data_IF_450315957940
#
_entry.id   IF_450315957940
#
_cell.length_a   1.000
_cell.length_b   1.000
_cell.length_c   1.000
_cell.angle_alpha   90.00
_cell.angle_beta   90.00
_cell.angle_gamma   90.00
#
_symmetry.space_group_name_H-M   'P 1'
#
loop_
_entity.id
_entity.type
_entity.pdbx_description
1 polymer ?
#
# COMPACT_ATOMS: atom_id res chain seq x y z
N UNK A 1 13.53 8.70 23.22
CA UNK A 1 13.24 7.41 22.41
C UNK A 1 12.05 7.00 22.36
N UNK A 2 11.14 7.03 21.03
CA UNK A 2 10.11 6.26 20.60
C UNK A 2 10.26 6.87 19.15
N UNK A 3 11.50 5.86 18.42
CA UNK A 3 11.13 5.85 16.80
C UNK A 3 10.33 4.39 17.15
N UNK A 4 9.11 4.65 16.82
CA UNK A 4 8.29 3.65 16.17
C UNK A 4 8.24 4.16 14.93
N UNK A 5 9.44 3.45 14.11
CA UNK A 5 9.31 3.38 12.28
C UNK A 5 7.82 3.17 12.05
N UNK A 6 7.23 4.19 11.40
CA UNK A 6 5.60 4.24 11.04
C UNK A 6 5.93 3.89 9.59
N UNK A 7 6.45 2.79 9.37
CA UNK A 7 6.03 1.65 8.50
C UNK A 7 4.86 0.80 8.35
N UNK A 8 3.40 1.12 7.36
CA UNK A 8 3.31 1.99 6.43
C UNK A 8 2.32 1.75 5.64
N UNK A 9 1.72 2.02 5.14
CA UNK A 9 0.58 1.85 4.31
C UNK A 9 0.67 0.60 3.19
N UNK A 10 -0.07 -0.61 3.79
CA UNK A 10 0.68 -1.75 2.31
C UNK A 10 1.07 -1.72 1.15
N UNK A 11 0.51 -0.70 0.88
CA UNK A 11 1.24 -0.49 -0.70
C UNK A 11 2.60 0.46 -0.59
N UNK A 12 3.04 0.88 0.32
CA UNK A 12 4.12 2.33 0.48
C UNK A 12 5.24 0.93 0.99
N UNK A 13 4.97 -0.15 1.66
CA UNK A 13 5.69 -1.08 2.20
C UNK A 13 6.70 -2.14 1.31
N UNK A 14 5.23 -2.63 0.22
CA UNK A 14 5.72 -2.94 -1.28
C UNK A 14 6.54 -2.22 -1.69
N UNK A 15 6.35 -1.33 -1.69
CA UNK A 15 6.96 -0.24 -2.82
C UNK A 15 7.98 0.31 -2.41
N UNK A 16 8.58 0.43 -1.04
CA UNK A 16 10.05 0.81 -0.35
C UNK A 16 11.17 -0.27 -0.18
N UNK A 17 10.45 -1.41 0.68
CA UNK A 17 11.24 -2.72 1.07
C UNK A 17 11.69 -3.35 0.21
N UNK A 18 11.05 -3.57 -0.85
CA UNK A 18 11.26 -3.91 -2.07
C UNK A 18 12.39 -3.37 -2.99
N UNK A 19 13.04 -3.31 -3.60
CA UNK A 19 13.64 -2.47 -4.32
C UNK A 19 12.97 -2.76 -6.13
N UNK A 20 11.50 -2.11 -6.03
CA UNK A 20 10.74 -2.52 -6.96
C UNK A 20 9.34 -1.51 -7.34
N UNK A 21 10.11 -0.22 -7.18
CA UNK A 21 8.89 0.80 -7.83
C UNK A 21 8.49 0.37 -9.25
N UNK A 22 9.24 -0.22 -9.86
CA UNK A 22 9.42 -0.89 -11.15
C UNK A 22 7.49 -2.05 -11.26
N UNK A 23 8.32 -2.70 -10.18
CA UNK A 23 6.84 -3.85 -10.24
C UNK A 23 5.82 -3.80 -9.95
N UNK A 24 5.07 -3.12 -9.31
CA UNK A 24 3.84 -3.13 -9.18
C UNK A 24 2.83 -2.14 -9.94
N UNK A 25 3.43 -0.95 -10.36
CA UNK A 25 2.92 -0.46 -11.37
C UNK A 25 2.88 -1.12 -12.84
N UNK A 26 3.46 -2.20 -12.83
CA UNK A 26 4.01 -3.22 -14.00
C UNK A 26 2.79 -4.26 -13.72
N UNK A 27 2.06 -4.40 -12.90
CA UNK A 27 1.24 -5.36 -12.48
C UNK A 27 -0.13 -5.08 -12.76
N UNK A 28 -0.73 -5.65 -13.81
CA UNK A 28 -2.63 -5.88 -14.29
C UNK A 28 -3.36 -5.10 -13.47
N UNK A 29 -4.57 -5.13 -13.55
CA UNK A 29 -4.85 -5.03 -12.59
C UNK A 29 -5.54 -5.76 -11.96
N UNK A 30 -5.68 -7.09 -12.45
CA UNK A 30 -5.83 -8.48 -11.83
C UNK A 30 -4.69 -8.86 -10.83
N UNK A 31 -3.80 -8.62 -11.22
CA UNK A 31 -2.94 -9.31 -10.64
C UNK A 31 -2.25 -8.00 -8.86
N UNK A 32 -2.78 -6.91 -9.05
CA UNK A 32 -2.69 -5.75 -8.18
C UNK A 32 -4.13 -6.60 -6.98
N UNK A 33 -5.42 -7.04 -7.65
CA UNK A 33 -6.31 -7.28 -7.16
C UNK A 33 -5.57 -8.99 -5.72
N UNK A 34 -4.98 -9.20 -6.77
CA UNK A 34 -4.77 -10.74 -6.24
C UNK A 34 -3.75 -10.46 -4.91
N UNK A 35 -2.51 -9.16 -5.30
CA UNK A 35 -1.93 -8.75 -4.18
C UNK A 35 -2.77 -8.09 -3.10
N UNK A 36 -3.39 -7.36 -3.17
CA UNK A 36 -3.87 -6.68 -2.26
C UNK A 36 -4.76 -7.54 -1.37
N UNK A 37 -6.02 -8.85 -2.19
CA UNK A 37 -6.18 -9.44 -0.96
C UNK A 37 -5.54 -10.34 -0.08
N UNK A 38 -4.05 -10.56 -0.80
CA UNK A 38 -3.23 -11.38 0.15
C UNK A 38 -2.95 -10.93 0.99
N UNK A 39 -1.92 -9.51 0.63
CA UNK A 39 -1.65 -8.75 1.51
C UNK A 39 -3.25 -8.19 3.07
N UNK A 40 -4.82 -7.87 2.42
CA UNK A 40 -5.74 -7.70 3.57
C UNK A 40 -5.90 -9.41 4.24
N UNK A 41 -5.37 -10.46 4.07
CA UNK A 41 -5.59 -11.41 4.50
C UNK A 41 -4.80 -11.34 6.40
N UNK A 42 -3.72 -10.60 6.08
CA UNK A 42 -2.85 -10.34 7.13
C UNK A 42 -3.22 -9.16 8.01
N UNK A 43 -4.84 -8.83 7.92
CA UNK A 43 -5.38 -7.66 8.71
C UNK A 43 -6.66 -8.31 9.39
N UNK A 44 -6.64 -7.41 10.45
CA UNK A 44 -8.31 -7.99 11.27
C UNK A 44 -9.31 -6.65 10.48
N UNK A 45 -10.41 -6.55 10.61
CA UNK A 45 -11.47 -5.99 9.82
C UNK A 45 -11.28 -4.67 10.34
N UNK A 46 -10.99 -4.18 11.16
CA UNK A 46 -11.12 -3.05 11.66
C UNK A 46 -9.49 -2.29 11.17
N UNK A 47 -8.48 -3.26 11.24
CA UNK A 47 -7.25 -2.78 10.25
C UNK A 47 -7.74 -2.71 8.56
N UNK A 48 -8.36 -3.46 7.71
CA UNK A 48 -9.35 -2.97 6.75
C UNK A 48 -10.11 -1.57 6.50
N UNK A 49 -10.70 -1.57 7.63
CA UNK A 49 -11.51 -0.08 7.31
C UNK A 49 -10.71 1.04 7.31
N UNK A 50 -9.77 0.97 8.30
CA UNK A 50 -8.64 1.93 8.21
C UNK A 50 -8.00 1.94 7.78
N UNK A 51 -7.66 1.46 6.65
CA UNK A 51 -6.68 1.40 5.45
C UNK A 51 -7.61 2.28 4.48
N UNK A 52 -8.73 1.52 4.17
CA UNK A 52 -10.36 2.10 3.59
C UNK A 52 -10.31 3.68 3.91
N UNK A 53 -10.48 4.23 5.12
CA UNK A 53 -10.55 5.77 5.39
C UNK A 53 -9.11 6.62 4.86
N UNK A 54 -7.81 5.59 5.11
CA UNK A 54 -6.80 6.82 4.58
C UNK A 54 -6.47 6.66 3.01
N UNK A 55 -7.20 5.47 2.38
CA UNK A 55 -7.38 5.73 0.75
C UNK A 55 -8.30 6.81 0.69
N UNK A 56 -9.49 6.76 0.98
CA UNK A 56 -10.22 7.68 1.17
C UNK A 56 -9.77 8.96 1.65
N UNK A 57 -9.27 9.23 2.84
CA UNK A 57 -8.49 11.00 3.13
C UNK A 57 -7.58 11.13 1.86
N UNK A 58 -6.95 10.18 0.95
CA UNK A 58 -6.01 10.62 0.04
C UNK A 58 -6.54 10.74 -1.15
N UNK A 59 -8.18 10.62 -1.22
CA UNK A 59 -8.74 11.28 -2.69
C UNK A 59 -9.09 9.82 -3.16
N UNK A 60 -8.97 8.26 -2.79
CA UNK A 60 -8.97 7.16 -3.77
C UNK A 60 -10.17 6.50 -3.69
N UNK A 61 -11.45 6.29 -4.01
CA UNK A 61 -12.31 5.03 -3.57
C UNK A 61 -11.89 3.74 -3.22
N UNK A 62 -10.30 3.45 -3.61
CA UNK A 62 -10.14 1.99 -3.39
C UNK A 62 -8.53 1.84 -3.43
N UNK A 63 -8.05 0.99 -2.54
CA UNK A 63 -6.51 1.11 -2.49
C UNK A 63 -6.00 0.22 -3.86
N UNK A 64 -6.71 0.01 -4.76
CA UNK A 64 -5.96 -0.41 -6.27
C UNK A 64 -5.88 0.88 -6.68
N UNK A 65 -7.38 1.68 -7.03
CA UNK A 65 -7.12 2.90 -7.63
C UNK A 65 -6.07 3.57 -6.63
N UNK A 66 -5.75 3.70 -6.02
CA UNK A 66 -4.42 4.63 -5.46
C UNK A 66 -3.38 4.24 -5.60
N UNK A 67 -3.23 2.82 -6.09
CA UNK A 67 -2.00 2.14 -6.56
C UNK A 67 -1.81 2.38 -8.33
N UNK A 68 -3.19 2.48 -8.67
CA UNK A 68 -3.03 2.95 -10.54
C UNK A 68 -2.91 4.56 -10.63
N UNK A 69 -3.48 5.38 -9.49
CA UNK A 69 -3.26 6.68 -9.39
C UNK A 69 -1.71 7.41 -9.07
N UNK A 70 -1.03 6.46 -8.34
CA UNK A 70 0.37 6.94 -8.19
C UNK A 70 1.54 6.88 -8.99
N UNK A 71 0.82 5.36 -9.80
CA UNK A 71 1.87 5.31 -11.41
C UNK A 71 1.64 6.20 -12.17
N UNK A 72 2.84 7.21 -12.09
CA UNK A 72 3.00 7.91 -13.18
C UNK A 72 3.22 9.39 -12.45
N UNK A 73 3.51 9.95 -11.33
CA UNK A 73 3.60 11.20 -10.78
C UNK A 73 4.80 11.49 -11.11
N UNK A 74 5.11 12.68 -11.62
CA UNK A 74 6.53 13.43 -11.33
C UNK A 74 6.37 13.83 -10.28
N UNK A 75 7.96 14.41 -10.30
CA UNK A 75 8.45 14.42 -8.80
C UNK A 75 8.09 15.80 -8.12
N UNK A 76 7.27 16.80 -8.89
CA UNK A 76 6.89 17.96 -8.28
C UNK A 76 4.89 17.03 -7.45
N UNK A 77 4.37 16.37 -8.19
CA UNK A 77 3.02 15.49 -7.93
C UNK A 77 3.60 14.60 -6.82
N UNK A 78 4.61 14.28 -6.52
CA UNK A 78 5.71 13.33 -5.53
C UNK A 78 5.53 14.18 -4.05
N UNK A 79 5.75 15.42 -4.33
CA UNK A 79 6.24 16.25 -3.63
C UNK A 79 5.05 16.80 -2.49
N UNK A 80 3.92 17.23 -3.09
CA UNK A 80 2.49 17.70 -3.03
C UNK A 80 2.12 16.56 -2.43
N UNK A 81 2.14 15.39 -2.74
CA UNK A 81 1.34 14.03 -2.58
C UNK A 81 2.09 13.63 -0.96
N UNK A 82 3.34 13.94 -0.78
CA UNK A 82 3.84 13.48 0.68
C UNK A 82 3.42 14.48 2.00
N UNK A 83 2.97 15.52 1.48
CA UNK A 83 2.55 16.08 2.22
C UNK A 83 0.73 15.42 3.08
N UNK A 84 -0.19 15.40 2.03
CA UNK A 84 -1.18 14.66 1.76
C UNK A 84 -1.00 13.55 2.87
N UNK A 85 -0.07 12.52 2.35
CA UNK A 85 0.22 11.14 3.07
C UNK A 85 0.54 11.13 4.28
N UNK A 86 1.10 12.46 5.27
CA UNK A 86 1.46 12.39 6.25
C UNK A 86 0.45 13.00 7.32
N UNK A 87 -0.41 13.88 6.26
CA UNK A 87 -1.76 14.59 6.82
C UNK A 87 -2.88 13.29 7.23
N UNK A 88 -3.08 12.66 6.16
CA UNK A 88 -3.77 11.72 6.57
C UNK A 88 -3.31 10.27 7.47
N UNK A 89 -1.86 10.01 7.33
CA UNK A 89 -1.72 8.99 8.20
C UNK A 89 -1.62 9.53 9.57
N UNK A 90 -1.72 10.97 9.75
CA UNK A 90 -1.74 11.10 10.80
C UNK A 90 -2.88 11.16 12.10
N UNK A 91 -3.70 11.10 10.72
CA UNK A 91 -5.78 10.53 11.47
C UNK A 91 -5.70 9.21 11.23
N UNK A 92 -4.70 8.30 10.96
CA UNK A 92 -5.31 7.39 11.19
C UNK A 92 -5.32 6.71 12.77
N UNK A 93 -5.54 5.71 13.44
CA UNK A 93 -6.08 5.04 14.58
C UNK A 93 -4.20 4.27 14.43
N UNK A 94 -3.47 3.66 15.93
CA UNK A 94 -2.64 3.37 15.75
C UNK A 94 -2.62 1.72 15.00
N UNK A 95 -1.64 1.27 14.60
CA UNK A 95 -1.49 0.43 13.38
C UNK A 95 -0.60 -0.47 13.39
N UNK A 96 -0.99 -2.08 13.70
CA UNK A 96 0.17 -2.79 14.11
C UNK A 96 -0.17 -3.94 12.83
N UNK A 97 0.80 -3.76 11.77
CA UNK A 97 0.82 -4.44 10.80
C UNK A 97 1.94 -6.19 11.14
N UNK A 98 0.94 -6.95 10.74
CA UNK A 98 0.93 -8.46 11.29
C UNK A 98 1.86 -9.34 10.05
N UNK A 99 1.67 -8.72 8.79
CA UNK A 99 2.66 -9.58 7.83
C UNK A 99 4.40 -9.38 7.73
N UNK A 100 4.92 -10.00 8.23
CA UNK A 100 6.41 -10.45 7.61
C UNK A 100 6.81 -9.89 6.57
N UNK A 101 8.19 -9.69 6.52
CA UNK A 101 8.44 -9.39 5.01
C UNK A 101 8.65 -10.63 3.82
N UNK A 102 8.61 -11.56 4.43
CA UNK A 102 8.34 -12.82 3.66
C UNK A 102 7.01 -13.43 3.16
N UNK A 103 5.79 -12.76 3.93
CA UNK A 103 4.88 -12.76 3.81
C UNK A 103 4.40 -12.10 2.39
N UNK A 104 5.08 -10.35 3.09
CA UNK A 104 4.67 -9.64 1.78
C UNK A 104 5.43 -10.44 -0.04
N UNK A 105 6.66 -10.94 0.21
CA UNK A 105 6.93 -10.98 -0.55
C UNK A 105 6.25 -12.41 -1.79
N UNK A 106 5.79 -13.53 -0.44
CA UNK A 106 5.28 -14.81 -1.40
C UNK A 106 3.86 -14.04 -1.89
N UNK A 107 3.01 -12.71 -1.09
CA UNK A 107 1.67 -11.97 -2.13
C UNK A 107 2.29 -11.77 -3.31
N UNK A 108 3.78 -10.51 -3.59
CA UNK A 108 3.98 -9.91 -4.73
C UNK A 108 4.29 -11.51 -5.72
N UNK A 109 4.93 -12.93 -5.28
CA UNK A 109 5.08 -13.70 -6.07
C UNK A 109 3.67 -14.37 -6.68
N UNK A 110 2.81 -14.30 -5.64
CA UNK A 110 1.56 -15.03 -5.56
C UNK A 110 1.06 -14.15 -7.00
N UNK A 111 1.08 -12.88 -6.80
CA UNK A 111 0.30 -11.96 -7.41
C UNK A 111 1.22 -12.03 -9.09
N UNK A 112 2.40 -12.11 -9.42
CA UNK A 112 2.86 -12.40 -10.62
C UNK A 112 2.40 -13.58 -11.63
N UNK A 113 2.50 -14.24 -10.81
CA UNK A 113 2.48 -15.61 -11.53
C UNK A 113 0.95 -16.32 -11.61
N UNK A 114 -0.34 -15.24 -10.93
CA UNK A 114 -1.49 -14.54 -11.70
C UNK A 114 -1.62 -14.47 -12.82
N UNK A 115 -1.31 -15.12 -13.94
CA UNK A 115 -1.57 -15.26 -15.17
C UNK A 115 -2.67 -14.97 -15.42
N UNK A 116 -3.54 -13.67 -16.69
CA UNK A 116 -4.71 -13.31 -16.72
C UNK A 116 -5.09 -14.97 -17.64
#
# INVERSE_FOLDING_TARGET
MKMILLLIVVGMIAISKCQTEDNLCDLSRNQKLVLVNCLQSFLSEEQKAAEQQFYQCLGYDSEIDYYEGTCGFSKEEQEQYEQILEKCFNEMPPYEFSATDEDIKNCVEKAKESKQ
#
